data_IF_231743101611
#
_entry.id   IF_231743101611
#
_cell.length_a   1.000
_cell.length_b   1.000
_cell.length_c   1.000
_cell.angle_alpha   90.00
_cell.angle_beta   90.00
_cell.angle_gamma   90.00
#
_symmetry.space_group_name_H-M   'P 1'
#
loop_
_entity.id
_entity.type
_entity.pdbx_description
1 polymer ?
#
# COMPACT_ATOMS: atom_id res chain seq x y z
N UNK A 1 14.29 -15.19 -9.03
CA UNK A 1 12.96 -14.74 -8.13
C UNK A 1 13.01 -15.89 -7.21
N UNK A 2 12.99 -15.69 -5.78
CA UNK A 2 12.95 -16.46 -4.36
C UNK A 2 12.01 -17.43 -5.08
N UNK A 3 12.40 -18.50 -4.84
CA UNK A 3 11.26 -19.23 -4.92
C UNK A 3 10.28 -19.36 -4.12
N UNK A 4 10.03 -18.42 -3.23
CA UNK A 4 8.65 -18.58 -2.19
C UNK A 4 7.93 -17.58 -2.82
N UNK A 5 8.19 -16.73 -3.35
CA UNK A 5 7.42 -15.59 -4.25
C UNK A 5 6.57 -15.80 -5.41
N UNK A 6 5.19 -15.45 -5.01
CA UNK A 6 4.41 -15.84 -6.13
C UNK A 6 4.47 -15.65 -7.55
N UNK A 7 4.00 -15.76 -8.61
CA UNK A 7 4.10 -15.25 -9.98
C UNK A 7 3.49 -14.10 -10.09
N UNK A 8 3.75 -12.75 -11.05
CA UNK A 8 2.55 -11.75 -11.22
C UNK A 8 1.28 -12.24 -11.57
N UNK A 9 0.19 -11.47 -11.03
CA UNK A 9 -1.05 -11.16 -12.27
C UNK A 9 -0.88 -11.40 -13.29
N UNK A 10 -1.27 -11.40 -14.18
CA UNK A 10 -1.16 -11.22 -15.79
C UNK A 10 -2.71 -10.47 -15.99
N UNK A 11 -2.47 -8.46 -15.66
CA UNK A 11 -3.64 -8.09 -15.86
C UNK A 11 -3.82 -6.93 -17.39
N UNK A 12 -2.96 -7.65 -17.70
CA UNK A 12 -2.30 -7.27 -19.61
C UNK A 12 -2.69 -7.96 -20.26
N UNK A 13 -3.92 -8.24 -21.47
CA UNK A 13 -4.88 -6.95 -21.78
C UNK A 13 -6.04 -6.64 -20.51
N UNK A 14 -6.12 -5.83 -19.79
CA UNK A 14 -7.04 -5.23 -18.97
C UNK A 14 -7.94 -5.48 -19.52
N UNK A 15 -9.25 -6.33 -18.82
CA UNK A 15 -10.57 -6.65 -18.50
C UNK A 15 -11.70 -6.06 -17.87
N UNK A 16 -12.98 -6.21 -17.99
CA UNK A 16 -14.04 -5.43 -17.54
C UNK A 16 -13.76 -7.02 -16.03
N UNK A 17 -13.36 -7.57 -16.38
CA UNK A 17 -13.51 -8.71 -15.50
C UNK A 17 -12.19 -8.70 -14.36
N UNK A 18 -11.13 -7.87 -14.68
CA UNK A 18 -9.59 -7.94 -14.27
C UNK A 18 -10.16 -7.02 -12.86
N UNK A 19 -10.81 -6.61 -12.45
CA UNK A 19 -10.99 -5.94 -11.10
C UNK A 19 -11.82 -7.22 -10.11
N UNK A 20 -12.58 -8.35 -10.82
CA UNK A 20 -13.12 -9.35 -10.26
C UNK A 20 -12.23 -9.91 -9.50
N UNK A 21 -11.16 -10.47 -10.55
CA UNK A 21 -10.09 -11.73 -10.54
C UNK A 21 -9.32 -10.80 -9.26
N UNK A 22 -9.27 -9.23 -9.36
CA UNK A 22 -8.15 -9.17 -8.64
C UNK A 22 -8.60 -9.26 -7.41
N UNK A 23 -10.17 -8.60 -6.56
CA UNK A 23 -11.03 -8.83 -5.74
C UNK A 23 -10.94 -10.28 -5.10
N UNK A 24 -10.87 -11.24 -5.83
CA UNK A 24 -10.78 -13.07 -5.08
C UNK A 24 -9.78 -13.09 -4.46
N UNK A 25 -8.46 -12.67 -5.38
CA UNK A 25 -7.19 -12.73 -4.81
C UNK A 25 -7.02 -12.15 -3.72
N UNK A 26 -7.58 -10.46 -3.55
CA UNK A 26 -7.75 -9.90 -2.31
C UNK A 26 -8.57 -10.77 -1.22
N UNK A 27 -9.19 -11.23 -1.67
CA UNK A 27 -10.33 -12.06 -0.64
C UNK A 27 -9.61 -12.78 -0.09
N UNK A 28 -9.27 -14.01 -0.79
CA UNK A 28 -8.32 -14.96 -0.65
C UNK A 28 -7.15 -14.50 0.33
N UNK A 29 -6.51 -14.09 -0.08
CA UNK A 29 -5.09 -13.70 0.29
C UNK A 29 -5.09 -12.63 1.71
N UNK A 30 -6.09 -11.81 1.79
CA UNK A 30 -5.76 -10.44 2.54
C UNK A 30 -7.42 -10.58 3.19
N UNK A 31 -8.42 -10.37 2.70
CA UNK A 31 -9.81 -10.53 3.76
C UNK A 31 -9.97 -11.65 4.11
N UNK A 32 -9.86 -12.83 3.79
CA UNK A 32 -10.85 -14.00 4.61
C UNK A 32 -9.53 -14.80 5.10
N UNK A 33 -7.87 -13.96 4.92
CA UNK A 33 -6.19 -14.92 5.53
C UNK A 33 -6.48 -14.09 6.86
N UNK A 34 -5.86 -14.89 7.92
CA UNK A 34 -5.12 -14.46 9.09
C UNK A 34 -4.15 -14.15 8.83
N UNK A 35 -3.42 -13.18 8.37
CA UNK A 35 -2.29 -12.39 8.10
C UNK A 35 -1.37 -12.23 8.99
N UNK A 36 -0.27 -12.40 9.21
CA UNK A 36 0.69 -12.61 10.54
C UNK A 36 1.97 -12.02 10.06
N UNK A 37 2.25 -11.16 11.04
CA UNK A 37 3.60 -10.63 10.47
C UNK A 37 4.55 -10.45 12.30
N UNK A 38 5.41 -11.59 12.10
CA UNK A 38 6.50 -11.88 12.82
C UNK A 38 5.38 -12.72 14.32
N UNK A 39 4.09 -13.83 14.07
CA UNK A 39 3.62 -14.09 14.75
C UNK A 39 2.59 -13.41 15.25
N UNK A 40 1.98 -11.94 14.73
CA UNK A 40 1.48 -11.20 15.45
C UNK A 40 0.59 -10.81 14.46
N UNK A 41 -0.67 -11.08 15.01
CA UNK A 41 -2.27 -10.21 13.83
C UNK A 41 -1.95 -9.12 13.57
N UNK A 42 -2.08 -9.05 11.55
CA UNK A 42 -2.09 -7.52 10.66
C UNK A 42 -3.72 -7.70 10.60
N UNK A 43 -4.31 -6.71 10.68
CA UNK A 43 -5.55 -6.33 10.84
C UNK A 43 -5.79 -5.54 9.24
N UNK A 44 -7.37 -5.35 8.88
CA UNK A 44 -7.50 -3.94 7.74
C UNK A 44 -8.53 -3.76 8.17
N UNK A 45 -9.14 -2.28 7.62
CA UNK A 45 -10.32 -1.55 8.22
C UNK A 45 -11.19 -2.41 6.72
N UNK A 46 -12.62 -2.79 6.88
CA UNK A 46 -13.53 -3.19 6.13
C UNK A 46 -14.31 -1.91 5.75
N UNK A 47 -13.82 -0.57 5.86
CA UNK A 47 -14.83 0.31 5.16
C UNK A 47 -14.86 0.26 3.55
N UNK A 48 -16.01 0.20 2.97
CA UNK A 48 -16.79 -0.02 1.79
C UNK A 48 -16.65 1.32 1.16
N UNK A 49 -16.05 1.26 -0.04
CA UNK A 49 -16.19 2.27 -1.12
C UNK A 49 -16.14 1.76 -2.10
N UNK A 50 -17.23 1.91 -3.30
CA UNK A 50 -17.57 1.63 -4.33
C UNK A 50 -17.67 0.05 -4.73
N UNK A 51 -18.50 -0.52 -3.53
CA UNK A 51 -18.96 -1.71 -3.55
C UNK A 51 -17.33 -3.13 -2.93
N UNK A 52 -16.18 -1.98 -2.43
CA UNK A 52 -15.33 -3.44 -2.09
C UNK A 52 -14.47 -1.86 -1.26
N UNK A 53 -13.83 -3.11 -0.47
CA UNK A 53 -12.78 -2.14 0.76
C UNK A 53 -12.21 -0.94 0.75
N UNK A 54 -12.12 -0.08 1.09
CA UNK A 54 -11.10 0.90 0.77
C UNK A 54 -9.76 0.35 1.05
N UNK A 55 -9.41 -0.57 1.19
CA UNK A 55 -8.15 -1.13 1.29
C UNK A 55 -7.64 -1.62 0.12
N UNK A 56 -8.69 -2.77 -0.29
CA UNK A 56 -8.54 -3.30 -1.93
C UNK A 56 -8.25 -1.97 -2.89
N UNK A 57 -8.98 -1.20 -2.81
CA UNK A 57 -8.75 0.42 -3.90
C UNK A 57 -7.04 0.81 -3.64
N UNK A 58 -6.74 0.96 -2.49
CA UNK A 58 -5.16 1.33 -1.92
C UNK A 58 -4.06 0.25 -2.41
N UNK A 59 -4.16 -1.18 -2.91
CA UNK A 59 -3.75 -1.78 -3.25
C UNK A 59 -3.32 -2.07 -4.52
N UNK A 60 -4.35 -1.50 -5.64
CA UNK A 60 -4.35 -1.65 -6.23
C UNK A 60 -4.41 -0.34 -7.61
N UNK A 61 -5.06 0.80 -7.03
CA UNK A 61 -5.15 1.65 -7.42
C UNK A 61 -3.93 2.88 -7.33
N UNK A 62 -3.69 4.07 -7.75
CA UNK A 62 -3.12 4.98 -7.75
C UNK A 62 -4.29 6.49 -7.64
N UNK A 63 -4.18 7.26 -7.11
CA UNK A 63 -4.61 8.33 -6.66
C UNK A 63 -4.20 9.81 -7.43
N UNK A 64 -4.76 10.27 -8.33
CA UNK A 64 -4.34 11.70 -8.73
C UNK A 64 -4.95 12.61 -8.00
N UNK A 65 -4.23 13.41 -7.51
CA UNK A 65 -4.68 14.45 -6.19
C UNK A 65 -4.91 15.64 -7.69
N UNK A 66 -5.84 16.46 -8.29
CA UNK A 66 -6.01 17.55 -9.17
C UNK A 66 -6.32 18.49 -7.85
N UNK A 67 -5.40 19.42 -8.04
CA UNK A 67 -5.64 20.66 -6.93
C UNK A 67 -6.49 21.78 -8.15
N UNK A 68 -7.81 21.91 -8.31
CA UNK A 68 -8.88 23.09 -8.45
C UNK A 68 -7.70 24.50 -8.10
N UNK A 69 -7.05 25.32 -9.17
CA UNK A 69 -7.20 26.41 -8.40
C UNK A 69 -7.98 27.19 -8.49
N UNK A 70 -8.39 28.23 -7.65
CA UNK A 70 -9.85 28.73 -7.31
C UNK A 70 -9.98 30.18 -9.16
N UNK A 71 -10.87 29.67 -9.51
CA UNK A 71 -10.97 31.27 -10.75
C UNK A 71 -10.93 32.06 -9.75
N UNK A 72 -9.94 33.20 -9.79
CA UNK A 72 -9.94 34.89 -8.92
C UNK A 72 -11.01 34.72 -8.29
N UNK A 73 -10.27 35.25 -6.87
CA UNK A 73 -11.11 35.36 -5.83
C UNK A 73 -11.87 36.64 -5.78
N UNK A 74 -13.44 36.10 -5.93
CA UNK A 74 -14.51 36.80 -5.93
C UNK A 74 -14.19 37.14 -4.28
N UNK A 75 -13.97 38.74 -3.35
CA UNK A 75 -14.30 38.91 -2.47
C UNK A 75 -15.48 38.51 -1.91
N UNK A 76 -15.55 37.95 -0.89
CA UNK A 76 -16.70 37.43 0.08
C UNK A 76 -17.26 36.20 -0.15
N UNK A 77 -16.27 35.61 0.24
CA UNK A 77 -16.80 33.84 1.42
C UNK A 77 -15.55 33.51 1.63
N UNK A 78 -15.77 33.12 3.21
CA UNK A 78 -14.78 32.54 4.25
C UNK A 78 -15.02 31.20 3.82
N UNK A 79 -14.77 30.74 2.50
CA UNK A 79 -14.83 29.02 2.57
C UNK A 79 -13.75 28.70 1.01
N UNK A 80 -12.32 29.09 1.83
CA UNK A 80 -11.45 28.63 0.79
C UNK A 80 -11.08 26.85 1.28
N UNK A 81 -12.15 26.31 0.73
CA UNK A 81 -12.33 24.89 0.69
C UNK A 81 -11.86 24.77 -0.72
N UNK A 82 -10.27 24.32 -0.99
CA UNK A 82 -9.67 23.67 -1.64
C UNK A 82 -10.16 22.34 -1.92
N UNK A 83 -11.36 21.88 -3.02
CA UNK A 83 -11.76 20.93 -3.39
C UNK A 83 -10.76 19.82 -3.71
N UNK A 84 -10.04 19.15 -3.13
CA UNK A 84 -9.32 18.12 -3.66
C UNK A 84 -10.36 16.96 -4.46
N UNK A 85 -10.07 16.79 -6.00
CA UNK A 85 -11.25 15.78 -6.30
C UNK A 85 -10.13 14.59 -6.50
N UNK A 86 -9.94 13.26 -5.87
CA UNK A 86 -9.42 12.51 -6.16
C UNK A 86 -9.74 11.43 -7.04
N UNK A 87 -8.77 11.66 -8.61
CA UNK A 87 -9.65 10.48 -9.35
C UNK A 87 -8.44 9.04 -8.89
N UNK A 88 -9.28 8.13 -9.14
CA UNK A 88 -8.25 6.78 -8.95
C UNK A 88 -7.86 5.74 -10.64
N UNK A 89 -7.29 5.76 -10.28
CA UNK A 89 -6.84 4.64 -11.71
C UNK A 89 -6.54 3.35 -11.48
N UNK A 90 -6.18 2.40 -12.16
CA UNK A 90 -5.05 1.03 -12.10
C UNK A 90 -4.54 1.39 -11.82
N UNK A 91 -3.18 1.06 -11.06
CA UNK A 91 -1.77 0.95 -10.85
C UNK A 91 -1.36 -0.24 -11.10
N UNK A 92 -1.15 -0.83 -12.67
CA UNK A 92 -0.81 -2.22 -13.19
C UNK A 92 0.21 -3.29 -12.31
N UNK A 93 1.12 -1.56 -11.99
CA UNK A 93 2.25 -2.92 -10.97
C UNK A 93 1.97 -3.03 -10.02
N UNK A 94 1.00 -3.00 -9.19
CA UNK A 94 0.36 -2.76 -7.97
C UNK A 94 -0.23 -4.43 -7.70
N UNK A 95 -1.63 -4.11 -8.92
CA UNK A 95 -2.17 -5.07 -9.25
C UNK A 95 -1.64 -6.48 -9.54
N UNK A 96 -0.63 -6.17 -10.50
CA UNK A 96 0.55 -7.69 -10.81
C UNK A 96 0.56 -8.52 -9.50
N UNK A 97 1.54 -7.50 -9.02
CA UNK A 97 1.93 -7.61 -7.43
C UNK A 97 1.50 -7.60 -6.17
N UNK A 98 -0.25 -7.95 -6.51
CA UNK A 98 -1.20 -7.89 -5.69
C UNK A 98 -1.31 -9.43 -4.42
N UNK A 99 -0.91 -10.56 -5.18
CA UNK A 99 -0.49 -11.85 -4.49
C UNK A 99 0.85 -11.87 -2.94
N UNK A 100 1.77 -10.65 -3.77
CA UNK A 100 3.07 -10.26 -3.05
C UNK A 100 2.78 -9.64 -1.69
N UNK A 101 1.53 -9.01 -1.51
CA UNK A 101 1.27 -8.53 -0.55
C UNK A 101 1.42 -9.25 0.91
N UNK A 102 0.59 -10.59 0.65
CA UNK A 102 0.73 -11.20 1.72
C UNK A 102 1.96 -11.74 2.24
N UNK A 103 2.26 -12.78 1.63
CA UNK A 103 3.90 -13.36 1.06
C UNK A 103 5.20 -12.63 2.05
N UNK A 104 5.00 -11.29 1.29
CA UNK A 104 5.89 -10.21 1.93
C UNK A 104 5.41 -10.24 3.67
N UNK A 105 4.58 -10.08 4.36
CA UNK A 105 4.33 -9.54 5.67
C UNK A 105 4.55 -11.02 6.13
N UNK A 106 4.37 -12.52 5.75
CA UNK A 106 4.32 -13.68 6.29
C UNK A 106 5.79 -14.05 6.44
N UNK A 107 6.75 -13.28 5.22
CA UNK A 107 8.36 -14.09 5.09
C UNK A 107 9.14 -12.69 5.08
N UNK A 108 8.64 -11.40 6.26
CA UNK A 108 9.15 -10.53 6.72
C UNK A 108 10.54 -10.48 7.14
N UNK A 109 11.15 -11.99 7.69
CA UNK A 109 12.35 -12.39 8.07
C UNK A 109 13.38 -13.14 6.92
N UNK A 110 13.18 -13.06 5.59
CA UNK A 110 13.44 -14.02 4.62
C UNK A 110 14.92 -12.71 4.30
N UNK A 111 16.16 -13.20 3.71
CA UNK A 111 17.65 -12.34 3.73
C UNK A 111 17.21 -11.37 2.37
N UNK A 112 16.46 -11.59 1.62
CA UNK A 112 15.93 -10.79 0.43
C UNK A 112 15.05 -9.70 0.57
N UNK A 113 14.50 -9.84 1.94
CA UNK A 113 13.31 -9.20 3.01
C UNK A 113 13.93 -7.56 3.56
N UNK A 114 13.80 -6.40 3.37
CA UNK A 114 14.43 -5.51 4.50
C UNK A 114 12.88 -4.94 5.52
N UNK A 115 12.71 -5.61 6.77
CA UNK A 115 11.77 -5.54 7.62
C UNK A 115 12.27 -4.27 8.52
N UNK A 116 11.67 -3.08 8.70
CA UNK A 116 11.97 -2.35 9.77
C UNK A 116 10.39 -1.36 10.59
N UNK A 117 10.82 -0.87 11.19
CA UNK A 117 10.11 -0.20 11.89
C UNK A 117 10.41 1.54 12.00
N UNK A 118 9.30 2.47 11.21
CA UNK A 118 9.92 3.65 11.38
C UNK A 118 9.12 4.96 11.79
N UNK A 119 9.20 6.13 12.86
CA UNK A 119 8.62 6.73 13.36
C UNK A 119 8.63 8.19 12.28
N UNK A 120 7.30 8.87 11.83
CA UNK A 120 6.96 9.19 10.45
C UNK A 120 7.09 10.70 11.40
N UNK A 121 7.23 11.78 10.53
CA UNK A 121 6.70 13.37 10.93
C UNK A 121 5.70 13.67 12.17
N UNK A 122 4.33 12.84 12.07
CA UNK A 122 2.97 12.80 12.45
C UNK A 122 3.06 12.48 13.64
N UNK A 123 4.20 11.39 14.12
CA UNK A 123 4.19 10.40 15.46
C UNK A 123 3.92 9.01 15.51
N UNK A 124 3.23 8.78 14.67
CA UNK A 124 2.60 7.19 13.76
C UNK A 124 3.81 6.82 13.81
N UNK A 125 3.95 5.46 13.94
CA UNK A 125 4.88 4.30 13.58
C UNK A 125 4.61 3.77 12.40
N UNK A 126 5.02 3.62 11.85
CA UNK A 126 4.90 2.61 10.44
C UNK A 126 6.23 1.59 10.57
N UNK A 127 5.63 0.24 10.23
CA UNK A 127 6.16 -1.02 9.49
C UNK A 127 6.53 -1.12 7.85
N UNK A 128 7.79 -1.06 7.58
CA UNK A 128 7.94 -0.92 6.04
C UNK A 128 8.51 -2.81 5.93
N UNK A 129 7.99 -3.34 5.10
CA UNK A 129 8.54 -4.57 4.76
C UNK A 129 8.83 -4.37 2.78
N UNK A 130 9.95 -4.30 3.04
CA UNK A 130 10.38 -4.19 0.75
C UNK A 130 11.28 -4.90 0.67
N UNK A 131 10.91 -5.48 -0.75
CA UNK A 131 11.63 -6.91 -0.95
C UNK A 131 12.45 -5.68 -2.03
N UNK A 132 13.81 -5.38 -1.75
CA UNK A 132 14.57 -4.50 -2.30
C UNK A 132 14.87 -4.65 -4.27
N UNK A 133 15.40 -5.82 -4.12
CA UNK A 133 15.69 -5.94 -5.33
C UNK A 133 14.57 -6.37 -6.43
N UNK A 134 13.08 -6.10 -5.77
CA UNK A 134 12.28 -6.01 -6.90
C UNK A 134 11.38 -5.18 -6.90
N UNK A 135 11.84 -4.04 -6.04
CA UNK A 135 11.50 -2.69 -6.30
C UNK A 135 9.95 -2.42 -5.18
N UNK A 136 9.40 -3.41 -4.79
CA UNK A 136 8.02 -3.80 -3.83
C UNK A 136 7.93 -3.90 -2.48
N UNK A 137 7.21 -2.92 -1.82
CA UNK A 137 7.19 -2.68 -0.78
C UNK A 137 5.84 -2.41 -0.13
N UNK A 138 5.50 -3.47 1.24
CA UNK A 138 4.41 -3.24 1.73
C UNK A 138 4.23 -2.38 2.95
N UNK A 139 3.65 -1.49 3.36
CA UNK A 139 3.40 -0.31 4.78
C UNK A 139 2.65 -1.04 5.53
N UNK A 140 2.80 -0.66 6.84
CA UNK A 140 1.81 -1.03 7.92
C UNK A 140 1.82 0.14 9.31
N UNK A 141 0.51 -0.08 9.69
CA UNK A 141 0.66 0.79 10.83
C UNK A 141 0.98 0.12 11.99
N UNK A 142 2.04 0.05 12.86
CA UNK A 142 2.20 -0.23 14.05
C UNK A 142 1.09 0.29 15.38
N UNK A 143 0.80 -0.33 16.20
CA UNK A 143 0.16 0.23 17.61
C UNK A 143 0.90 -0.09 18.53
N UNK A 144 0.81 0.38 19.78
CA UNK A 144 1.73 0.18 20.88
C UNK A 144 1.46 -1.49 21.67
N UNK A 145 0.53 -1.79 21.26
CA UNK A 145 0.13 -3.47 21.45
C UNK A 145 0.91 -4.46 20.51
N UNK A 146 1.48 -4.19 19.44
CA UNK A 146 2.47 -4.47 18.77
C UNK A 146 1.90 -4.82 17.49
N UNK A 147 0.70 -5.23 17.59
CA UNK A 147 -0.62 -4.98 16.64
C UNK A 147 -0.15 -4.49 15.33
N UNK A 148 -0.28 -4.47 14.05
CA UNK A 148 0.22 -3.70 13.21
C UNK A 148 -1.57 -3.85 11.90
N UNK A 149 -1.55 -2.33 11.38
CA UNK A 149 -2.80 -2.71 10.27
C UNK A 149 -2.35 -2.25 9.10
N UNK A 150 -2.31 -3.29 7.80
CA UNK A 150 -2.36 -2.92 6.50
C UNK A 150 -2.57 -1.55 6.06
N UNK A 151 -1.30 -0.76 5.30
CA UNK A 151 -2.09 0.54 5.12
C UNK A 151 -2.05 0.60 3.49
N UNK A 152 -0.97 0.11 2.88
CA UNK A 152 -0.93 0.06 1.68
C UNK A 152 0.07 -0.73 1.03
N UNK A 153 0.57 -0.75 -0.29
CA UNK A 153 1.85 -1.44 -0.95
C UNK A 153 1.85 -1.05 -2.15
N UNK A 154 3.26 -0.82 -2.85
CA UNK A 154 3.34 0.03 -3.91
C UNK A 154 4.75 -0.46 -5.04
N UNK A 155 4.88 -0.13 -6.05
CA UNK A 155 6.11 -0.38 -6.57
C UNK A 155 6.78 1.13 -6.04
N UNK A 156 8.27 0.74 -5.98
CA UNK A 156 8.78 2.01 -5.72
C UNK A 156 9.74 2.25 -7.29
N UNK A 157 9.09 2.96 -7.90
CA UNK A 157 9.44 3.00 -9.08
C UNK A 157 10.46 4.41 -9.22
N UNK A 158 10.68 5.32 -7.86
CA UNK A 158 11.30 6.71 -7.99
C UNK A 158 12.62 6.40 -7.65
N UNK A 159 13.96 7.04 -7.89
CA UNK A 159 15.38 6.96 -7.49
C UNK A 159 14.92 7.47 -6.13
N UNK A 160 14.45 8.72 -5.88
CA UNK A 160 13.95 9.56 -4.17
C UNK A 160 13.39 9.10 -3.43
N UNK A 161 12.40 7.93 -3.97
CA UNK A 161 11.72 7.26 -3.07
C UNK A 161 12.10 6.15 -2.78
N UNK A 162 13.45 5.58 -3.47
CA UNK A 162 14.56 4.65 -2.50
C UNK A 162 15.16 4.71 -1.67
N UNK A 163 15.83 6.67 -2.03
CA UNK A 163 17.35 7.14 -1.27
C UNK A 163 16.19 7.09 -0.10
N UNK A 164 15.18 7.08 -0.30
CA UNK A 164 13.92 7.91 1.57
C UNK A 164 13.84 6.73 2.13
N UNK A 165 13.77 5.20 1.18
CA UNK A 165 13.77 4.47 1.91
C UNK A 165 14.71 3.80 2.71
N UNK A 166 15.98 4.06 2.05
CA UNK A 166 17.52 3.37 2.63
C UNK A 166 17.43 4.55 3.47
N UNK A 167 17.01 5.67 3.65
CA UNK A 167 17.46 6.90 4.76
C UNK A 167 16.55 6.57 5.96
N UNK A 168 15.53 6.18 5.78
CA UNK A 168 14.51 5.24 6.76
C UNK A 168 15.15 4.28 7.66
N UNK A 169 14.99 3.45 6.58
CA UNK A 169 15.75 2.18 7.08
C UNK A 169 17.12 2.11 7.58
N UNK A 170 18.03 3.04 7.88
CA UNK A 170 19.73 3.33 8.61
C UNK A 170 18.70 4.17 9.74
N UNK A 171 17.89 4.71 9.72
CA UNK A 171 16.94 5.73 11.13
C UNK A 171 16.32 4.79 11.48
N UNK A 172 16.02 3.29 11.36
CA UNK A 172 15.14 2.75 11.36
C UNK A 172 15.15 2.41 13.40
N UNK A 173 13.69 2.08 14.17
CA UNK A 173 13.52 1.78 15.47
C UNK A 173 14.69 1.13 16.04
N UNK A 174 15.14 0.77 16.75
CA UNK A 174 15.92 -0.50 16.95
C UNK A 174 15.47 -1.03 17.88
#
# INVERSE_FOLDING_TARGET
>A
MPDWLPDIVLVDPWTHNTYDLLYDIFCRDIRDHDLLYLGKKVWIFLDMEDGREKIFWHLTTRSIKKTRIPRRKKKFYPSDQTYIDEDRFPDLRRCERLPWVRILIEKSEEPEVLAWDYEEGDKTIKTYVWLKDYDFTVIMKKYPDNKRRLVTSFYVDKIYKRKDFERKYANRIK
#
